data_IF_138557685599
#
_entry.id   IF_138557685599
#
_cell.length_a   1.000
_cell.length_b   1.000
_cell.length_c   1.000
_cell.angle_alpha   90.00
_cell.angle_beta   90.00
_cell.angle_gamma   90.00
#
_symmetry.space_group_name_H-M   'P 1'
#
loop_
_entity.id
_entity.type
_entity.pdbx_description
1 polymer ?
#
# COMPACT_ATOMS: atom_id res chain seq x y z
N UNK A 1 9.60 6.03 12.78
CA UNK A 1 9.79 5.28 12.09
C UNK A 1 9.51 5.22 10.68
N UNK A 2 10.26 5.52 9.41
CA UNK A 2 9.45 5.44 7.86
C UNK A 2 8.14 4.99 7.11
N UNK A 3 7.43 5.75 8.18
CA UNK A 3 5.49 5.17 7.61
C UNK A 3 5.41 6.04 6.31
N UNK A 4 5.83 6.50 5.64
CA UNK A 4 5.77 7.51 4.45
C UNK A 4 6.91 6.66 3.20
N UNK A 5 7.73 5.83 3.94
CA UNK A 5 8.80 5.27 2.80
C UNK A 5 8.46 4.08 2.90
N UNK A 6 8.11 3.56 1.75
CA UNK A 6 7.12 2.10 1.52
C UNK A 6 8.83 0.95 1.78
N UNK A 7 8.24 -0.02 2.44
CA UNK A 7 9.42 -1.21 2.61
C UNK A 7 9.69 -1.92 0.98
N UNK A 8 10.10 -1.92 0.60
CA UNK A 8 10.89 -2.56 -0.73
C UNK A 8 11.00 -4.37 -0.62
N UNK A 9 11.64 -4.82 0.50
CA UNK A 9 11.68 -5.79 0.78
C UNK A 9 10.59 -6.95 1.49
N UNK A 10 9.88 -7.90 0.91
CA UNK A 10 8.62 -8.50 1.89
C UNK A 10 9.36 -9.39 2.62
N UNK A 11 10.09 -9.60 2.56
CA UNK A 11 11.09 -10.43 3.86
C UNK A 11 11.35 -9.35 5.34
N UNK A 12 10.90 -8.60 5.27
CA UNK A 12 11.53 -6.91 5.92
C UNK A 12 10.34 -7.48 6.53
N UNK A 13 9.03 -6.75 5.51
CA UNK A 13 7.91 -6.59 6.08
C UNK A 13 6.97 -7.86 6.48
N UNK A 14 7.17 -9.13 6.10
CA UNK A 14 6.65 -10.72 6.48
C UNK A 14 7.11 -10.56 8.07
N UNK A 15 8.46 -10.66 8.48
CA UNK A 15 9.33 -10.41 10.08
C UNK A 15 8.47 -9.49 10.68
N UNK A 16 8.23 -8.09 10.16
CA UNK A 16 7.97 -7.06 10.79
C UNK A 16 6.41 -7.76 11.58
N UNK A 17 5.19 -7.97 9.99
CA UNK A 17 4.02 -8.27 10.72
C UNK A 17 4.07 -9.78 11.60
N UNK A 18 4.69 -10.22 11.68
CA UNK A 18 5.42 -11.56 12.21
C UNK A 18 5.73 -11.01 13.92
N UNK A 19 6.46 -10.19 13.65
CA UNK A 19 7.06 -10.14 15.42
C UNK A 19 6.04 -9.07 16.05
N UNK A 20 5.20 -8.14 15.38
CA UNK A 20 4.53 -6.95 15.99
C UNK A 20 2.95 -7.93 15.90
N UNK A 21 2.76 -9.14 15.43
CA UNK A 21 1.46 -10.12 15.72
C UNK A 21 1.64 -10.47 17.63
N UNK A 22 2.59 -10.88 17.46
CA UNK A 22 2.88 -11.07 19.17
C UNK A 22 3.06 -10.42 20.45
N UNK A 23 3.27 -8.92 19.95
CA UNK A 23 2.77 -7.66 20.63
C UNK A 23 1.21 -7.54 20.92
N UNK A 24 0.50 -7.70 19.67
CA UNK A 24 -0.58 -6.82 19.28
C UNK A 24 -0.35 -5.95 18.41
N UNK A 25 0.73 -5.52 18.19
CA UNK A 25 0.89 -4.18 17.40
C UNK A 25 0.37 -4.15 15.17
N UNK A 26 0.14 -2.87 15.17
CA UNK A 26 -0.67 -2.82 13.92
C UNK A 26 0.66 -2.23 13.14
N UNK A 27 1.10 -2.75 11.91
CA UNK A 27 1.87 -2.02 10.94
C UNK A 27 1.12 -1.33 9.96
N UNK A 28 1.51 0.25 10.36
CA UNK A 28 0.58 0.92 9.10
C UNK A 28 1.86 1.55 7.90
N UNK A 29 1.69 1.45 7.08
CA UNK A 29 2.48 1.50 5.91
C UNK A 29 1.22 2.13 5.01
N UNK A 30 2.31 3.34 4.12
CA UNK A 30 1.92 3.84 2.76
C UNK A 30 2.95 3.40 1.74
N UNK A 31 2.27 2.62 0.85
CA UNK A 31 2.39 1.96 -0.39
C UNK A 31 2.63 2.81 -1.36
N UNK A 32 3.76 3.27 -2.16
CA UNK A 32 4.67 3.55 -3.73
C UNK A 32 5.40 2.53 -3.49
N UNK A 33 5.60 2.11 -4.93
CA UNK A 33 6.87 1.33 -5.55
C UNK A 33 7.75 2.48 -6.16
N UNK A 34 9.06 2.39 -6.15
CA UNK A 34 9.91 3.64 -6.58
C UNK A 34 10.35 3.50 -7.65
N UNK A 35 10.05 2.53 -8.28
CA UNK A 35 10.91 2.26 -9.80
C UNK A 35 9.59 2.66 -10.62
N UNK A 36 8.36 2.25 -10.11
CA UNK A 36 6.75 2.79 -11.27
C UNK A 36 6.75 4.09 -10.82
N UNK A 37 6.89 4.73 -9.79
CA UNK A 37 6.85 6.38 -9.14
C UNK A 37 7.50 6.92 -10.20
N UNK A 38 8.84 6.42 -9.63
CA UNK A 38 10.15 7.20 -10.48
C UNK A 38 10.60 8.85 -10.41
N UNK A 39 10.39 9.41 -11.33
CA UNK A 39 10.74 11.36 -11.53
C UNK A 39 8.93 11.49 -11.77
N UNK A 40 7.87 10.90 -11.60
CA UNK A 40 5.96 10.89 -11.29
C UNK A 40 5.96 12.25 -9.90
N UNK A 41 4.70 13.07 -11.10
CA UNK A 41 4.73 14.34 -10.34
C UNK A 41 3.10 14.57 -10.00
N UNK A 42 2.47 13.72 -10.21
CA UNK A 42 1.00 13.71 -10.63
C UNK A 42 0.56 12.30 -10.75
N UNK A 43 -1.14 11.87 -10.49
CA UNK A 43 -1.38 10.98 -10.94
C UNK A 43 -1.41 10.31 -12.56
N UNK A 44 -0.85 9.13 -13.27
CA UNK A 44 -0.95 9.15 -14.47
C UNK A 44 -2.42 9.10 -14.86
N UNK A 45 -2.37 9.79 -15.93
CA UNK A 45 -4.03 9.78 -17.08
C UNK A 45 -3.63 11.15 -18.20
N UNK A 46 -4.71 11.10 -18.80
CA UNK A 46 -4.98 12.57 -19.76
C UNK A 46 -4.56 13.51 -19.31
N UNK A 47 -5.25 14.11 -18.26
CA UNK A 47 -5.23 15.30 -17.65
C UNK A 47 -3.37 15.74 -17.06
N UNK A 48 -2.55 14.51 -16.73
CA UNK A 48 -1.18 15.15 -16.84
C UNK A 48 -0.42 15.08 -18.36
N UNK A 49 -1.10 13.96 -19.04
CA UNK A 49 -0.46 14.07 -20.32
C UNK A 49 -0.91 15.71 -21.30
N UNK A 50 -2.24 16.13 -21.08
CA UNK A 50 -2.38 17.43 -20.98
C UNK A 50 -1.64 18.47 -20.76
N UNK A 51 -1.08 18.54 -19.53
CA UNK A 51 0.07 19.06 -18.43
C UNK A 51 1.07 19.07 -19.30
N UNK A 52 1.49 17.75 -19.68
CA UNK A 52 3.17 17.76 -20.24
C UNK A 52 3.63 17.14 -18.89
N UNK A 53 3.38 16.39 -17.93
CA UNK A 53 3.69 16.16 -16.27
C UNK A 53 3.61 14.83 -16.31
N UNK A 54 5.15 14.17 -15.95
CA UNK A 54 4.93 12.73 -15.68
C UNK A 54 4.02 12.05 -14.77
N UNK A 55 3.74 11.11 -15.27
CA UNK A 55 2.32 10.96 -13.93
C UNK A 55 2.79 9.57 -13.56
N UNK A 56 2.02 8.79 -12.51
CA UNK A 56 2.85 8.07 -11.32
C UNK A 56 1.31 7.08 -11.76
N UNK A 57 1.50 5.93 -12.37
CA UNK A 57 0.81 4.79 -12.41
C UNK A 57 -0.37 4.38 -10.78
N UNK A 58 -1.27 4.05 -11.22
CA UNK A 58 -1.84 2.57 -10.36
C UNK A 58 -1.25 2.06 -9.37
N UNK A 59 -0.75 1.34 -10.30
CA UNK A 59 0.31 -0.15 -9.76
C UNK A 59 1.45 -0.02 -9.02
N UNK A 60 1.57 1.78 -8.92
CA UNK A 60 2.84 1.90 -7.96
C UNK A 60 2.20 2.21 -6.76
N UNK A 61 1.17 1.87 -6.43
CA UNK A 61 0.10 1.67 -4.88
C UNK A 61 -0.35 0.67 -4.91
N UNK A 62 -0.79 0.03 -6.19
CA UNK A 62 -1.05 -1.12 -5.85
C UNK A 62 -0.31 -2.66 -5.90
N UNK A 63 0.59 -2.49 -6.44
CA UNK A 63 1.18 -4.26 -6.27
C UNK A 63 2.14 -3.97 -4.94
N UNK A 64 2.53 -2.94 -4.02
CA UNK A 64 3.21 -3.35 -3.12
C UNK A 64 2.31 -2.99 -1.86
N UNK A 65 0.99 -2.73 -1.90
CA UNK A 65 -0.47 -3.00 -1.28
C UNK A 65 -0.93 -4.59 -1.07
N UNK A 66 -1.15 -5.11 -2.67
CA UNK A 66 -1.56 -6.61 -2.74
C UNK A 66 0.08 -7.51 -2.00
N UNK A 67 0.79 -7.26 -2.18
CA UNK A 67 2.27 -7.89 -1.27
C UNK A 67 2.13 -7.68 0.32
N UNK A 68 1.65 -6.52 0.78
CA UNK A 68 1.45 -6.36 2.21
C UNK A 68 -0.07 -7.09 2.74
N UNK A 69 -0.84 -7.27 1.81
CA UNK A 69 -2.23 -8.01 1.90
C UNK A 69 -1.98 -9.00 1.83
N UNK A 70 -1.00 -9.83 1.16
CA UNK A 70 -0.80 -11.42 1.26
C UNK A 70 -0.20 -11.77 2.76
N UNK A 71 1.29 -10.89 2.61
CA UNK A 71 1.75 -11.20 4.05
C UNK A 71 0.87 -10.78 5.40
N UNK A 72 0.05 -10.34 5.39
CA UNK A 72 -0.82 -9.65 6.61
C UNK A 72 -1.81 -11.11 6.70
N UNK A 73 -2.43 -11.48 5.69
CA UNK A 73 -2.85 -13.16 5.53
C UNK A 73 -2.23 -14.06 6.25
N UNK A 74 -0.84 -13.91 5.47
CA UNK A 74 -0.17 -15.55 6.02
C UNK A 74 0.50 -15.54 7.18
N UNK A 75 0.65 -13.99 7.49
CA UNK A 75 1.27 -13.86 9.05
C UNK A 75 0.60 -13.94 10.19
N UNK A 76 -0.98 -13.49 9.29
CA UNK A 76 -1.94 -13.25 10.55
C UNK A 76 -2.26 -11.72 11.61
N UNK A 77 -1.12 -11.41 11.33
CA UNK A 77 -0.67 -9.94 11.66
C UNK A 77 -1.52 -8.62 10.92
N UNK A 78 -1.69 -7.83 12.12
CA UNK A 78 -2.49 -6.56 12.04
C UNK A 78 -1.99 -5.55 10.76
N UNK A 79 -2.48 -5.14 9.84
CA UNK A 79 -1.71 -4.04 8.68
C UNK A 79 -2.90 -2.74 8.19
N UNK A 80 -2.51 -1.76 8.43
CA UNK A 80 -3.40 -0.77 8.17
C UNK A 80 -2.58 -0.38 6.65
N UNK A 81 -3.20 -0.33 5.89
CA UNK A 81 -2.63 0.96 4.53
C UNK A 81 -3.24 2.05 5.01
N UNK A 82 -1.50 2.66 5.46
CA UNK A 82 -2.00 4.06 5.64
C UNK A 82 -2.90 5.25 5.03
N UNK A 83 -2.71 5.20 3.57
CA UNK A 83 -3.89 6.18 3.09
C UNK A 83 -3.78 5.38 1.63
N UNK A 84 -5.00 5.02 0.94
CA UNK A 84 -5.26 4.44 -0.48
C UNK A 84 -5.83 5.58 -1.08
N UNK A 85 -5.46 5.65 -2.43
CA UNK A 85 -5.83 6.73 -3.52
C UNK A 85 -6.37 6.32 -5.05
N UNK A 86 -6.21 4.89 -5.23
CA UNK A 86 -6.90 4.11 -5.94
C UNK A 86 -8.34 3.59 -5.74
N UNK A 87 -9.10 3.39 -6.61
CA UNK A 87 -10.38 2.20 -6.42
C UNK A 87 -9.70 0.66 -6.40
N UNK A 88 -8.71 0.74 -7.37
CA UNK A 88 -8.04 -0.68 -7.02
C UNK A 88 -7.51 -1.13 -5.88
N UNK A 89 -6.45 -0.15 -5.27
CA UNK A 89 -6.29 -0.38 -4.07
C UNK A 89 -7.62 -0.63 -2.38
N UNK A 90 -8.80 -0.13 -2.84
CA UNK A 90 -9.70 -0.48 -2.59
C UNK A 90 -10.23 -1.65 -2.48
N UNK A 91 -10.28 -2.06 -3.78
CA UNK A 91 -10.97 -3.28 -3.76
C UNK A 91 -10.10 -4.31 -3.35
N UNK A 92 -8.86 -3.96 -3.52
CA UNK A 92 -7.78 -5.17 -3.09
C UNK A 92 -7.85 -4.93 -1.32
N UNK A 93 -8.08 -4.53 -0.74
CA UNK A 93 -8.41 -4.11 0.59
C UNK A 93 -9.84 -4.97 1.73
N UNK A 94 -10.45 -4.62 0.17
CA UNK A 94 -12.02 -5.03 0.51
C UNK A 94 -11.57 -6.80 0.46
N UNK A 95 -11.36 -7.16 -0.74
CA UNK A 95 -10.49 -8.83 -1.01
C UNK A 95 -9.75 -9.29 -0.06
N UNK A 96 -8.83 -8.87 0.53
CA UNK A 96 -8.20 -9.22 1.44
C UNK A 96 -9.03 -9.52 3.06
N UNK A 97 -9.92 -8.28 3.37
CA UNK A 97 -10.92 -8.91 4.34
C UNK A 97 -11.36 -10.13 4.22
N UNK A 98 -12.11 -10.21 3.07
CA UNK A 98 -13.06 -11.34 2.42
C UNK A 98 -12.18 -12.69 2.55
N UNK A 99 -11.29 -12.43 2.71
CA UNK A 99 -10.12 -13.83 2.42
C UNK A 99 -9.56 -14.33 4.13
N UNK A 100 -9.87 -13.08 4.78
CA UNK A 100 -9.57 -13.26 6.48
C UNK A 100 -8.52 -12.80 6.74
N UNK A 101 -7.86 -11.72 6.10
CA UNK A 101 -6.57 -10.93 6.50
C UNK A 101 -7.20 -10.07 7.53
N UNK A 102 -6.15 -9.71 8.87
CA UNK A 102 -6.81 -8.45 9.58
C UNK A 102 -5.86 -7.51 9.20
N UNK A 103 -7.20 -6.54 7.78
CA UNK A 103 -6.52 -5.62 7.27
C UNK A 103 -7.31 -4.37 7.51
N UNK A 104 -6.89 -2.82 7.37
CA UNK A 104 -7.52 -1.81 7.54
C UNK A 104 -6.84 -0.94 6.34
N UNK A 105 -7.82 0.51 6.20
CA UNK A 105 -7.50 1.02 5.07
C UNK A 105 -7.73 2.68 6.02
N UNK A 106 -6.71 3.62 5.44
CA UNK A 106 -7.32 5.01 5.75
C UNK A 106 -7.30 5.88 4.14
N UNK A 107 -7.60 6.87 4.29
CA UNK A 107 -7.93 7.55 3.01
C UNK A 107 -8.03 9.41 3.68
N UNK A 108 -7.70 9.67 2.44
CA UNK A 108 -7.20 11.45 2.77
C UNK A 108 -8.50 12.12 2.35
N UNK A 109 -8.94 13.02 3.24
CA UNK A 109 -9.71 14.74 2.60
C UNK A 109 -9.57 14.53 1.49
N UNK A 110 -8.82 14.83 0.80
CA UNK A 110 -8.84 15.38 -0.34
C UNK A 110 -8.24 14.57 -1.53
N UNK A 111 -8.39 13.42 -1.33
CA UNK A 111 -8.66 12.64 -2.29
C UNK A 111 -9.09 12.35 -2.88
#
# INVERSE_FOLDING_TARGET
TDGRHTISSALVMRRALTYARDFGGVIAHETQDADLASSGVMNEGLYASWLGLAGIPREAESIPLERDLALARLTGGAYHAAKISTAMAANAVTRAKADGANVTAGVSIHN
#
